data_IF_153264121143
#
_entry.id   IF_153264121143
#
_cell.length_a   1.000
_cell.length_b   1.000
_cell.length_c   1.000
_cell.angle_alpha   90.00
_cell.angle_beta   90.00
_cell.angle_gamma   90.00
#
_symmetry.space_group_name_H-M   'P 1'
#
loop_
_entity.id
_entity.type
_entity.pdbx_description
1 polymer ?
#
# COMPACT_ATOMS: atom_id res chain seq x y z
N UNK A 1 3.62 15.24 -22.53
CA UNK A 1 2.61 15.72 -22.11
C UNK A 1 2.81 16.10 -20.26
N UNK A 2 2.72 16.81 -19.55
CA UNK A 2 2.74 16.61 -18.42
C UNK A 2 1.88 16.74 -17.71
N UNK A 3 1.39 16.42 -16.54
CA UNK A 3 0.06 16.23 -15.57
C UNK A 3 0.36 15.58 -14.15
N UNK A 4 -0.53 16.36 -13.66
CA UNK A 4 -0.77 15.62 -11.97
C UNK A 4 -1.63 14.75 -11.87
N UNK A 5 -1.53 13.69 -11.21
CA UNK A 5 -2.53 12.80 -10.50
C UNK A 5 -2.21 12.81 -9.13
N UNK A 6 -3.48 13.26 -8.58
CA UNK A 6 -3.89 13.47 -7.28
C UNK A 6 -4.27 11.75 -6.73
N UNK A 7 -3.99 11.39 -5.57
CA UNK A 7 -4.15 9.99 -4.62
C UNK A 7 -4.57 10.13 -3.30
N UNK A 8 -5.39 9.84 -2.83
CA UNK A 8 -5.69 9.24 -1.49
C UNK A 8 -5.77 8.12 -1.12
N UNK A 9 -5.08 7.61 -0.17
CA UNK A 9 -5.23 6.96 0.76
C UNK A 9 -5.50 6.39 2.29
N UNK A 10 -6.60 5.42 2.47
CA UNK A 10 -6.75 5.17 3.61
C UNK A 10 -7.59 3.53 4.38
N UNK A 11 -6.75 3.50 5.36
CA UNK A 11 -6.22 2.19 5.67
C UNK A 11 -6.53 1.89 7.36
N UNK A 12 -7.44 0.70 7.48
CA UNK A 12 -7.83 0.12 8.63
C UNK A 12 -7.09 -1.06 9.11
N UNK A 13 -6.15 -1.07 9.87
CA UNK A 13 -5.63 -2.12 10.55
C UNK A 13 -5.71 -2.93 12.03
N UNK A 14 -5.96 -4.11 12.20
CA UNK A 14 -6.19 -4.77 13.54
C UNK A 14 -4.46 -5.41 13.90
N UNK A 15 -3.58 -4.54 14.88
CA UNK A 15 -2.20 -5.12 15.41
C UNK A 15 -2.77 -5.64 16.58
N UNK A 16 -2.01 -7.01 16.76
CA UNK A 16 -1.84 -8.15 17.94
C UNK A 16 -0.66 -7.61 18.68
N UNK A 17 -0.79 -7.25 19.41
CA UNK A 17 -0.17 -6.28 20.48
C UNK A 17 1.15 -7.13 21.60
N UNK A 18 0.58 -8.74 21.31
CA UNK A 18 1.38 -9.74 21.95
C UNK A 18 2.58 -9.80 20.70
N UNK A 19 2.41 -10.26 19.81
CA UNK A 19 2.84 -11.06 18.35
C UNK A 19 3.68 -9.93 17.73
N UNK A 20 3.12 -8.46 17.67
CA UNK A 20 3.11 -7.60 16.72
C UNK A 20 2.73 -7.96 15.06
N UNK A 21 2.13 -8.79 14.98
CA UNK A 21 1.31 -8.75 13.87
C UNK A 21 0.36 -8.07 13.11
N UNK A 22 0.80 -7.57 12.34
CA UNK A 22 -0.60 -6.31 11.67
C UNK A 22 -1.12 -7.60 10.10
N UNK A 23 -2.70 -7.17 10.75
CA UNK A 23 -3.52 -7.32 9.87
C UNK A 23 -4.55 -5.88 8.95
N UNK A 24 -4.39 -6.00 7.61
CA UNK A 24 -4.91 -5.07 7.08
C UNK A 24 -6.42 -5.33 6.98
N UNK A 25 -7.24 -4.79 7.79
CA UNK A 25 -8.71 -4.92 7.78
C UNK A 25 -9.84 -4.76 6.33
N UNK A 26 -9.06 -3.30 5.72
CA UNK A 26 -9.68 -2.51 4.99
C UNK A 26 -8.71 -1.44 4.18
N UNK A 27 -9.01 -1.35 3.09
CA UNK A 27 -8.22 -0.02 2.33
C UNK A 27 -8.94 0.08 1.28
N UNK A 28 -8.71 1.43 1.22
CA UNK A 28 -9.44 2.92 0.21
C UNK A 28 -8.60 3.14 -0.60
N UNK A 29 -8.75 3.37 -2.13
CA UNK A 29 -7.63 4.07 -3.03
C UNK A 29 -8.28 5.29 -3.60
N UNK A 30 -8.51 6.15 -3.56
CA UNK A 30 -9.12 7.54 -4.54
C UNK A 30 -7.97 7.75 -5.22
N UNK A 31 -8.07 7.85 -6.43
CA UNK A 31 -7.27 8.14 -7.76
C UNK A 31 -8.05 9.35 -9.07
N UNK A 32 -6.98 10.15 -8.80
CA UNK A 32 -7.89 11.57 -10.08
C UNK A 32 -6.71 10.80 -11.32
N UNK A 33 -7.83 9.80 -12.08
CA UNK A 33 -7.74 9.28 -13.26
C UNK A 33 -8.26 9.76 -14.52
N UNK A 34 -8.68 10.84 -14.38
CA UNK A 34 -9.37 12.01 -15.55
C UNK A 34 -10.88 11.58 -15.98
N UNK A 35 -10.72 10.32 -17.17
CA UNK A 35 -11.44 9.91 -17.55
C UNK A 35 -10.86 8.54 -17.38
N UNK A 36 -12.04 7.10 -17.12
CA UNK A 36 -11.93 5.50 -16.71
C UNK A 36 -12.08 5.09 -18.71
N UNK A 37 -11.19 4.99 -18.86
CA UNK A 37 -11.71 3.83 -20.40
C UNK A 37 -12.46 2.93 -20.49
N UNK A 38 -11.61 2.25 -19.53
CA UNK A 38 -11.95 0.74 -18.72
C UNK A 38 -12.11 1.02 -17.39
N UNK A 39 -13.25 0.68 -16.89
CA UNK A 39 -13.38 1.11 -15.02
C UNK A 39 -13.16 -0.23 -14.53
N UNK A 40 -13.50 -1.54 -15.15
CA UNK A 40 -12.90 -2.87 -14.66
C UNK A 40 -11.44 -2.78 -14.45
N UNK A 41 -10.60 -3.02 -15.64
CA UNK A 41 -9.42 -2.74 -15.95
C UNK A 41 -9.09 -1.59 -14.66
N UNK A 42 -9.37 -0.50 -14.60
CA UNK A 42 -9.35 0.52 -13.74
C UNK A 42 -9.30 -0.01 -12.13
N UNK A 43 -10.19 -1.08 -11.69
CA UNK A 43 -10.03 -1.78 -10.66
C UNK A 43 -9.22 -2.47 -10.21
N UNK A 44 -9.02 -3.42 -11.17
CA UNK A 44 -7.97 -4.99 -11.35
C UNK A 44 -6.61 -3.52 -10.93
N UNK A 45 -6.13 -2.84 -11.33
CA UNK A 45 -5.04 -2.04 -11.51
C UNK A 45 -5.11 -1.25 -10.13
N UNK A 46 -6.05 -0.85 -9.47
CA UNK A 46 -6.00 -0.40 -8.29
C UNK A 46 -5.65 -1.11 -7.12
N UNK A 47 -6.67 -2.46 -6.94
CA UNK A 47 -6.19 -3.44 -6.48
C UNK A 47 -5.51 -4.06 -6.40
N UNK A 48 -4.79 -4.08 -7.42
CA UNK A 48 -3.19 -4.83 -7.58
C UNK A 48 -2.36 -3.71 -7.00
N UNK A 49 -2.39 -2.43 -7.30
CA UNK A 49 -1.30 -1.66 -6.68
C UNK A 49 -1.75 -1.18 -5.25
N UNK A 50 -2.41 -1.63 -4.49
CA UNK A 50 -2.67 -1.53 -3.18
C UNK A 50 -2.52 -2.52 -2.26
N UNK A 51 -2.56 -4.26 -3.28
CA UNK A 51 -1.47 -4.95 -2.57
C UNK A 51 -0.27 -5.51 -2.86
N UNK A 52 0.37 -4.46 -3.65
CA UNK A 52 1.61 -4.20 -4.18
C UNK A 52 2.04 -3.47 -2.58
N UNK A 53 1.12 -2.35 -2.42
CA UNK A 53 1.55 -1.64 -1.22
C UNK A 53 1.62 -1.92 0.12
N UNK A 54 0.69 -3.37 0.57
CA UNK A 54 0.65 -3.79 1.39
C UNK A 54 1.95 -4.72 1.67
N UNK A 55 2.22 -5.67 0.47
CA UNK A 55 3.64 -6.23 0.00
C UNK A 55 4.83 -5.37 0.97
N UNK A 56 5.02 -3.92 0.16
CA UNK A 56 6.01 -3.17 0.83
C UNK A 56 6.26 -2.93 2.13
N UNK A 57 4.80 -2.59 2.27
CA UNK A 57 4.44 -1.63 3.88
C UNK A 57 4.91 -2.74 4.89
N UNK A 58 4.82 -4.30 4.36
CA UNK A 58 4.56 -5.32 6.09
C UNK A 58 5.69 -6.52 5.40
N UNK A 59 5.63 -6.81 4.40
CA UNK A 59 6.36 -8.05 4.47
C UNK A 59 7.58 -8.22 3.33
N UNK A 60 8.02 -7.38 1.95
CA UNK A 60 8.86 -7.07 1.02
C UNK A 60 9.80 -6.27 1.55
N UNK A 61 11.13 -7.00 1.76
CA UNK A 61 12.22 -5.96 2.06
C UNK A 61 13.61 -6.64 1.14
N UNK A 62 14.23 -6.16 0.16
CA UNK A 62 15.64 -6.58 -0.34
C UNK A 62 16.98 -6.17 0.36
N UNK A 63 17.28 -7.53 1.18
CA UNK A 63 18.12 -7.20 2.15
C UNK A 63 19.87 -7.17 1.04
N UNK A 64 20.29 -5.91 1.05
CA UNK A 64 21.59 -5.67 0.22
C UNK A 64 23.00 -5.53 1.24
N UNK A 65 23.41 -6.68 1.26
CA UNK A 65 25.29 -6.30 2.20
C UNK A 65 26.20 -6.29 1.19
N UNK A 66 27.25 -5.45 1.38
CA UNK A 66 28.35 -5.28 0.48
C UNK A 66 27.85 -5.55 -1.12
N UNK A 67 26.85 -4.98 -1.47
CA UNK A 67 26.33 -4.86 -2.93
C UNK A 67 26.07 -6.24 -3.21
N UNK A 68 25.64 -7.27 -2.44
CA UNK A 68 25.34 -8.78 -2.73
C UNK A 68 23.51 -8.76 -1.87
N UNK A 69 23.04 -9.07 -2.87
CA UNK A 69 21.60 -9.58 -2.25
C UNK A 69 21.49 -10.62 -1.73
N UNK A 70 20.72 -10.79 -0.45
CA UNK A 70 20.83 -11.48 0.38
C UNK A 70 19.87 -12.69 0.71
N UNK A 71 19.01 -12.15 0.00
CA UNK A 71 17.46 -12.89 -0.65
C UNK A 71 17.60 -13.07 -1.36
N UNK A 72 17.37 -13.45 -2.48
CA UNK A 72 17.31 -13.19 -4.07
C UNK A 72 15.86 -14.42 -4.33
N UNK A 73 15.42 -15.30 -3.70
CA UNK A 73 14.39 -16.08 -3.90
C UNK A 73 13.04 -15.79 -2.92
N UNK A 74 11.96 -16.58 -3.41
CA UNK A 74 11.24 -16.22 -2.88
C UNK A 74 11.12 -17.28 -1.23
N UNK A 75 12.50 -17.90 -0.90
CA UNK A 75 12.25 -18.53 0.14
C UNK A 75 12.66 -17.25 1.35
N UNK A 76 13.52 -16.06 0.63
CA UNK A 76 13.73 -15.61 1.78
C UNK A 76 13.04 -14.03 1.72
N UNK A 77 12.61 -13.49 0.43
CA UNK A 77 12.10 -12.88 -0.47
C UNK A 77 10.56 -13.10 0.10
N UNK A 78 10.00 -12.20 0.61
CA UNK A 78 8.34 -12.98 0.84
C UNK A 78 7.65 -12.02 0.09
N UNK A 79 6.73 -12.44 -0.13
CA UNK A 79 5.43 -11.58 -0.77
C UNK A 79 4.21 -11.96 -0.44
N UNK A 80 3.44 -11.04 0.16
CA UNK A 80 1.97 -10.97 0.67
C UNK A 80 0.87 -12.75 0.05
N UNK A 81 0.88 -13.28 0.86
CA UNK A 81 -0.09 -14.44 0.88
C UNK A 81 -1.47 -13.94 0.44
N UNK A 82 -2.35 -14.71 -0.06
CA UNK A 82 -3.83 -14.17 -0.44
C UNK A 82 -4.22 -14.05 0.77
N UNK A 83 -4.03 -15.07 1.94
CA UNK A 83 -4.80 -15.20 3.46
C UNK A 83 -4.19 -13.81 4.08
N UNK A 84 -3.66 -12.97 3.87
CA UNK A 84 -2.80 -11.99 4.51
C UNK A 84 -3.94 -10.67 3.58
N UNK A 85 -4.16 -10.90 2.79
CA UNK A 85 -4.61 -9.51 1.65
C UNK A 85 -6.34 -9.76 2.99
N UNK A 86 -6.99 -8.62 2.66
CA UNK A 86 -8.37 -7.98 2.52
C UNK A 86 -9.12 -9.03 1.63
N UNK A 87 -10.21 -9.02 1.98
CA UNK A 87 -11.23 -9.52 1.29
C UNK A 87 -11.98 -8.81 0.32
N UNK A 88 -11.86 -9.09 -0.84
CA UNK A 88 -12.09 -7.77 -1.97
C UNK A 88 -13.02 -7.16 -1.59
N UNK A 89 -14.31 -7.23 -1.00
CA UNK A 89 -15.30 -6.27 -0.13
C UNK A 89 -14.82 -5.59 0.71
N UNK A 90 -13.61 -5.60 0.92
CA UNK A 90 -12.56 -4.56 2.04
C UNK A 90 -11.70 -3.92 0.89
N UNK A 91 -11.22 -3.96 0.37
CA UNK A 91 -10.61 -3.14 -1.07
C UNK A 91 -11.05 -2.41 -2.09
N UNK A 92 -11.36 -0.94 -1.91
CA UNK A 92 -12.30 -0.30 -2.65
C UNK A 92 -11.93 0.82 -3.22
N UNK A 93 -11.85 1.17 -4.42
CA UNK A 93 -11.35 1.70 -5.91
C UNK A 93 -12.81 2.94 -5.97
N UNK A 94 -12.28 4.41 -5.91
CA UNK A 94 -12.74 4.96 -6.15
C UNK A 94 -12.16 6.25 -7.13
N UNK A 95 -12.61 6.59 -8.49
CA UNK A 95 -12.46 7.39 -9.18
C UNK A 95 -12.73 8.52 -9.44
N UNK A 96 -11.91 9.49 -9.51
CA UNK A 96 -12.15 10.42 -9.58
C UNK A 96 -12.01 10.82 -11.06
N UNK A 97 -13.13 11.32 -11.62
CA UNK A 97 -13.24 11.77 -12.92
C UNK A 97 -13.64 13.14 -13.39
N UNK A 98 -13.90 14.26 -11.83
CA UNK A 98 -14.18 15.74 -12.41
C UNK A 98 -13.55 16.50 -12.89
N UNK A 99 -11.83 15.89 -13.08
CA UNK A 99 -11.03 16.62 -13.93
C UNK A 99 -10.26 16.01 -15.36
N UNK A 100 -10.88 15.72 -16.21
CA UNK A 100 -10.34 15.24 -17.35
C UNK A 100 -9.23 16.08 -17.66
N UNK A 101 -8.26 15.36 -18.20
CA UNK A 101 -7.31 16.46 -18.94
C UNK A 101 -7.01 16.55 -20.32
N UNK A 102 -7.13 17.98 -20.85
CA UNK A 102 -7.58 18.36 -21.92
C UNK A 102 -6.85 17.97 -23.38
N UNK A 103 -5.44 17.39 -22.91
CA UNK A 103 -4.84 17.06 -24.19
C UNK A 103 -5.13 15.17 -23.92
N UNK A 104 -5.12 14.54 -23.10
CA UNK A 104 -5.28 13.27 -22.54
C UNK A 104 -6.35 12.69 -23.45
N UNK A 105 -6.23 11.11 -23.96
CA UNK A 105 -7.01 10.49 -24.96
C UNK A 105 -8.14 10.43 -24.36
N UNK A 106 -9.50 10.75 -24.75
CA UNK A 106 -10.76 11.30 -24.27
C UNK A 106 -10.60 11.75 -22.72
N UNK A 107 -9.78 12.35 -22.90
CA UNK A 107 -9.81 13.17 -21.08
C UNK A 107 -9.09 12.40 -20.40
N UNK A 108 -8.77 10.86 -20.65
CA UNK A 108 -7.87 9.71 -19.72
C UNK A 108 -6.35 10.80 -19.25
N UNK A 109 -6.07 10.46 -18.02
CA UNK A 109 -4.49 10.77 -17.28
C UNK A 109 -3.73 9.44 -16.95
N UNK A 110 -2.56 9.35 -16.94
CA UNK A 110 -1.67 8.27 -16.74
C UNK A 110 -2.68 7.34 -15.18
N UNK A 111 -2.45 6.08 -15.69
CA UNK A 111 -2.95 5.71 -14.32
C UNK A 111 -2.55 4.17 -14.12
N UNK A 112 -1.28 4.00 -13.44
CA UNK A 112 -0.11 3.17 -13.41
C UNK A 112 0.36 2.58 -12.04
N UNK A 113 1.47 3.09 -11.44
CA UNK A 113 2.15 2.94 -10.17
C UNK A 113 1.38 4.02 -9.29
N UNK A 114 0.15 4.96 -9.99
CA UNK A 114 0.31 6.03 -8.42
C UNK A 114 -0.37 5.54 -7.98
N UNK A 115 -1.18 4.24 -8.46
CA UNK A 115 -2.40 3.39 -7.38
C UNK A 115 -1.49 2.99 -5.88
N UNK A 116 -0.11 2.57 -5.90
CA UNK A 116 0.91 2.03 -4.91
C UNK A 116 1.09 2.92 -4.06
N UNK A 117 1.18 4.38 -4.19
CA UNK A 117 1.73 5.17 -3.85
C UNK A 117 0.92 5.93 -2.89
N UNK A 118 1.31 5.66 -1.87
CA UNK A 118 0.52 6.25 -0.42
C UNK A 118 -0.10 5.50 0.85
N UNK A 119 0.27 4.29 -0.28
CA UNK A 119 -0.47 2.73 0.92
C UNK A 119 0.82 2.06 2.06
N UNK A 120 2.22 2.55 1.80
CA UNK A 120 2.81 2.61 3.02
C UNK A 120 2.94 3.60 4.18
N UNK A 121 2.88 5.13 3.97
CA UNK A 121 2.29 5.74 4.89
C UNK A 121 0.75 5.27 5.45
N UNK A 122 0.18 5.35 5.10
CA UNK A 122 -1.02 5.02 5.20
C UNK A 122 -1.42 4.13 6.01
N UNK A 123 -0.52 2.81 6.20
CA UNK A 123 -0.34 1.67 6.84
C UNK A 123 0.58 2.03 8.08
N UNK A 124 1.90 2.23 8.07
CA UNK A 124 2.57 2.98 9.24
C UNK A 124 1.51 4.04 10.07
N UNK A 125 0.61 5.09 9.14
CA UNK A 125 0.01 5.73 10.40
C UNK A 125 -1.24 5.40 10.69
N UNK A 126 -1.77 4.00 10.23
CA UNK A 126 -2.83 3.03 10.86
C UNK A 126 -2.16 2.61 11.85
N UNK A 127 -1.25 1.69 12.05
CA UNK A 127 -0.62 1.11 12.93
C UNK A 127 -0.15 2.16 14.17
N UNK A 128 0.71 3.33 14.34
CA UNK A 128 0.60 4.15 15.16
C UNK A 128 -0.62 4.64 15.71
N UNK A 129 -1.25 5.05 14.57
CA UNK A 129 -3.27 5.34 15.49
C UNK A 129 -3.79 4.37 16.52
N UNK A 130 -3.26 2.76 16.03
CA UNK A 130 -3.92 1.76 16.94
C UNK A 130 -3.02 1.36 17.95
N UNK A 131 -2.01 1.96 18.00
CA UNK A 131 -1.12 1.00 19.39
C UNK A 131 -0.19 2.00 19.80
N UNK A 132 0.30 3.62 19.21
CA UNK A 132 1.15 4.32 19.13
C UNK A 132 2.55 3.97 18.84
N UNK A 133 2.55 2.91 18.34
CA UNK A 133 4.18 2.57 17.94
C UNK A 133 4.21 3.32 16.45
N UNK A 134 5.46 4.39 16.47
CA UNK A 134 5.77 5.25 15.12
C UNK A 134 7.33 4.36 14.38
N UNK A 135 6.77 4.08 13.42
CA UNK A 135 7.76 2.72 12.35
C UNK A 135 7.96 3.52 11.44
N UNK A 136 9.33 4.42 11.85
CA UNK A 136 10.08 4.93 10.34
C UNK A 136 10.51 4.36 8.81
N UNK A 137 10.76 2.88 9.54
CA UNK A 137 11.79 2.01 8.43
C UNK A 137 10.92 1.23 8.07
N UNK A 138 10.68 0.94 6.33
CA UNK A 138 9.89 -0.16 5.63
C UNK A 138 10.72 -1.30 5.83
N UNK A 139 9.94 -2.85 5.81
CA UNK A 139 9.10 -3.05 6.57
C UNK A 139 8.37 -2.82 7.62
N UNK A 140 7.20 -2.34 7.96
CA UNK A 140 6.78 -2.68 9.18
C UNK A 140 6.63 -3.76 10.06
N UNK A 141 7.68 -4.62 10.70
CA UNK A 141 7.44 -6.23 11.10
C UNK A 141 7.30 -5.99 12.18
N UNK A 142 6.97 -7.44 12.89
CA UNK A 142 6.22 -7.22 13.84
C UNK A 142 7.14 -7.10 14.96
N UNK A 143 8.59 -7.04 14.68
CA UNK A 143 9.62 -7.36 15.58
C UNK A 143 9.85 -5.76 15.61
N UNK A 144 9.96 -4.57 14.64
CA UNK A 144 9.81 -2.91 15.22
C UNK A 144 8.55 -2.41 16.10
N UNK A 145 7.47 -3.40 15.30
CA UNK A 145 6.53 -3.11 16.64
C UNK A 145 6.76 -3.39 18.08
N UNK A 146 6.84 -4.35 18.02
CA UNK A 146 6.87 -4.94 19.99
C UNK A 146 8.44 -4.02 20.43
N UNK A 147 9.61 -3.80 19.54
CA UNK A 147 10.55 -2.99 19.78
C UNK A 147 9.91 -1.62 20.76
N UNK A 148 9.30 -1.27 19.68
CA UNK A 148 8.88 0.37 19.76
C UNK A 148 7.75 0.61 21.14
N UNK A 149 6.74 -0.64 21.37
CA UNK A 149 5.86 -0.51 22.24
C UNK A 149 6.70 -1.14 23.61
N UNK A 150 7.64 -1.82 23.52
CA UNK A 150 8.90 -1.75 24.45
C UNK A 150 9.14 -0.85 25.06
N UNK A 151 9.67 -0.09 24.05
CA UNK A 151 11.04 0.87 24.29
C UNK A 151 10.39 2.58 24.45
N UNK A 152 8.70 2.51 24.52
CA UNK A 152 8.46 3.66 25.07
C UNK A 152 8.86 4.74 24.21
N UNK A 153 8.70 5.24 22.86
CA UNK A 153 8.46 6.50 22.72
C UNK A 153 10.18 6.78 22.11
#
# INVERSE_FOLDING_TARGET
>A
MAFYAYAAKAVEVAVNVDTGEVQVLRCYGATDLGKAINPKICEQQSEGGMAMGIGSALYEETVIVNGLILNPSFTDYRVPLAAQMPANECMQSIFVESAPHKDGPFGAKGFAEGVVTGMEPAIANAVYNAVGARIKELPVTPEKILQALRGGS
#
